data_IF_389499044738
#
_entry.id   IF_389499044738
#
_cell.length_a   1.000
_cell.length_b   1.000
_cell.length_c   1.000
_cell.angle_alpha   90.00
_cell.angle_beta   90.00
_cell.angle_gamma   90.00
#
_symmetry.space_group_name_H-M   'P 1'
#
loop_
_entity.id
_entity.type
_entity.pdbx_description
1 polymer ?
#
# COMPACT_ATOMS: atom_id res chain seq x y z
N UNK A 1 22.35 19.35 5.45
CA UNK A 1 21.42 18.29 5.07
C UNK A 1 21.22 16.87 5.42
N UNK A 2 20.42 16.58 6.41
CA UNK A 2 20.35 15.59 7.08
C UNK A 2 20.38 14.34 6.55
N UNK A 3 21.35 13.63 6.71
CA UNK A 3 21.77 12.04 6.10
C UNK A 3 21.23 11.43 7.12
N UNK A 4 19.95 11.41 7.26
CA UNK A 4 18.96 9.88 8.17
C UNK A 4 18.79 8.76 6.96
N UNK A 5 19.43 8.05 6.47
CA UNK A 5 18.79 7.01 5.36
C UNK A 5 18.19 6.27 5.61
N UNK A 6 18.73 5.52 7.42
CA UNK A 6 18.09 4.58 8.40
C UNK A 6 16.81 4.65 8.87
N UNK A 7 16.10 6.24 9.19
CA UNK A 7 15.08 6.63 10.02
C UNK A 7 13.72 6.20 8.92
N UNK A 8 13.88 6.16 7.57
CA UNK A 8 12.66 6.39 6.71
C UNK A 8 11.88 4.68 6.82
N UNK A 9 10.52 5.35 6.70
CA UNK A 9 9.65 3.87 6.82
C UNK A 9 10.21 2.69 6.03
N UNK A 10 10.40 3.27 4.71
CA UNK A 10 11.10 2.57 3.91
C UNK A 10 12.13 1.39 4.29
N UNK A 11 12.74 1.70 4.53
CA UNK A 11 14.49 1.03 5.52
C UNK A 11 13.76 0.14 6.32
N UNK A 12 12.40 0.48 6.92
CA UNK A 12 12.44 -0.85 7.81
C UNK A 12 11.12 -1.66 7.08
N UNK A 13 10.62 -1.56 5.82
CA UNK A 13 10.46 -2.46 4.93
C UNK A 13 10.40 -3.95 5.18
N UNK A 14 9.75 -5.19 5.57
CA UNK A 14 10.40 -6.03 5.06
C UNK A 14 10.84 -6.71 3.63
N UNK A 15 10.39 -5.71 2.47
CA UNK A 15 10.85 -6.10 0.88
C UNK A 15 12.26 -5.24 1.06
N UNK A 16 12.51 -4.39 1.71
CA UNK A 16 13.76 -3.60 1.62
C UNK A 16 15.14 -4.34 1.67
N UNK A 17 14.96 -5.67 2.00
CA UNK A 17 16.17 -6.94 2.15
C UNK A 17 16.28 -7.57 1.11
N UNK A 18 14.95 -7.89 0.32
CA UNK A 18 14.84 -8.09 -1.43
C UNK A 18 15.58 -7.83 -2.12
N UNK A 19 16.36 -8.53 -3.49
CA UNK A 19 16.78 -7.71 -4.66
C UNK A 19 15.54 -7.39 -5.53
N UNK A 20 15.98 -6.46 -6.26
CA UNK A 20 15.34 -4.71 -6.55
C UNK A 20 14.16 -5.68 -7.61
N UNK A 21 14.75 -6.84 -8.25
CA UNK A 21 14.41 -7.79 -9.69
C UNK A 21 12.94 -8.49 -9.15
N UNK A 22 13.02 -9.21 -7.79
CA UNK A 22 12.16 -9.73 -7.09
C UNK A 22 10.73 -8.72 -7.07
N UNK A 23 10.50 -7.75 -6.92
CA UNK A 23 9.84 -6.84 -6.62
C UNK A 23 9.39 -6.16 -7.92
N UNK A 24 10.14 -6.30 -8.83
CA UNK A 24 9.57 -5.79 -10.44
C UNK A 24 8.47 -7.07 -11.06
N UNK A 25 7.68 -7.71 -10.31
CA UNK A 25 7.24 -9.07 -10.82
C UNK A 25 6.09 -8.36 -12.02
N UNK A 26 5.44 -9.60 -12.34
CA UNK A 26 4.25 -9.22 -13.20
C UNK A 26 3.34 -10.32 -13.06
N UNK A 27 2.06 -10.56 -13.43
CA UNK A 27 0.69 -11.64 -13.33
C UNK A 27 0.49 -12.08 -12.11
N UNK A 28 1.28 -13.20 -11.71
CA UNK A 28 0.45 -14.13 -10.60
C UNK A 28 1.69 -14.16 -9.84
N UNK A 29 3.12 -13.74 -10.13
CA UNK A 29 4.05 -13.63 -9.24
C UNK A 29 3.70 -11.89 -7.90
N UNK A 30 3.03 -11.03 -8.69
CA UNK A 30 2.76 -9.83 -7.90
C UNK A 30 2.08 -10.57 -7.05
N UNK A 31 0.94 -11.51 -6.25
CA UNK A 31 0.31 -11.89 -5.39
C UNK A 31 1.30 -12.71 -4.64
N UNK A 32 2.56 -13.20 -4.59
CA UNK A 32 4.11 -13.18 -3.75
C UNK A 32 4.34 -12.31 -2.92
N UNK A 33 4.85 -11.33 -3.77
CA UNK A 33 4.76 -10.04 -3.26
C UNK A 33 3.98 -9.05 -2.21
N UNK A 34 2.70 -9.14 -2.57
CA UNK A 34 1.45 -8.86 -2.50
C UNK A 34 1.05 -9.73 -0.95
N UNK A 35 1.39 -10.74 -0.69
CA UNK A 35 1.34 -12.08 0.35
C UNK A 35 1.86 -11.28 1.83
N UNK A 36 3.65 -11.07 1.25
CA UNK A 36 4.47 -11.06 2.27
C UNK A 36 3.73 -9.49 2.61
N UNK A 37 3.29 -8.33 1.86
CA UNK A 37 3.32 -6.71 2.65
C UNK A 37 2.15 -7.42 3.71
N UNK A 38 1.39 -8.10 4.10
CA UNK A 38 0.64 -8.64 5.40
C UNK A 38 1.70 -8.68 6.62
N UNK A 39 2.72 -9.16 6.31
CA UNK A 39 3.41 -9.42 7.97
C UNK A 39 4.49 -8.26 8.04
N UNK A 40 4.47 -7.23 6.78
CA UNK A 40 5.24 -6.01 7.26
C UNK A 40 4.68 -4.84 8.15
N UNK A 41 5.32 -4.37 9.54
CA UNK A 41 4.81 -3.60 10.19
C UNK A 41 4.43 -1.86 9.66
N UNK A 42 5.28 -1.49 8.38
CA UNK A 42 5.34 -0.04 8.07
C UNK A 42 4.09 -0.57 7.29
N UNK A 43 3.65 -1.28 6.72
CA UNK A 43 2.53 -1.84 5.72
C UNK A 43 1.65 -0.52 5.43
N UNK A 44 0.89 0.14 6.19
CA UNK A 44 -0.04 1.27 6.33
C UNK A 44 0.63 2.44 5.88
N UNK A 45 1.61 2.83 6.19
CA UNK A 45 2.33 3.89 5.72
C UNK A 45 3.06 4.04 4.25
N UNK A 46 3.55 2.91 3.74
CA UNK A 46 4.01 2.39 2.56
C UNK A 46 2.53 2.29 1.62
N UNK A 47 1.32 2.28 2.08
CA UNK A 47 -0.16 2.14 1.12
C UNK A 47 -0.33 4.31 0.80
N UNK A 48 0.02 4.86 2.41
CA UNK A 48 -0.68 6.13 2.36
C UNK A 48 0.69 6.95 1.41
N UNK A 49 2.01 6.49 1.32
CA UNK A 49 3.10 7.34 0.44
C UNK A 49 2.69 7.23 -0.43
N UNK A 50 2.69 6.11 -0.66
CA UNK A 50 1.99 5.21 -2.48
C UNK A 50 0.40 6.33 -2.84
N UNK A 51 -0.48 6.22 -2.13
CA UNK A 51 -1.47 6.44 -2.46
C UNK A 51 -1.85 8.14 -2.51
N UNK A 52 -0.30 8.95 -1.52
CA UNK A 52 0.16 10.42 -1.60
C UNK A 52 0.59 10.72 -2.84
N UNK A 53 1.41 10.30 -3.00
CA UNK A 53 2.63 10.15 -4.24
C UNK A 53 2.00 9.93 -5.78
N UNK A 54 1.09 9.05 -5.72
CA UNK A 54 -0.18 8.69 -6.77
C UNK A 54 1.32 7.47 -7.42
N UNK A 55 1.58 6.41 -6.83
CA UNK A 55 2.61 5.66 -7.53
C UNK A 55 2.07 4.98 -8.47
N UNK A 56 2.83 5.32 -9.57
CA UNK A 56 2.30 4.77 -11.00
C UNK A 56 2.51 3.28 -11.29
N UNK A 57 3.10 2.33 -10.46
CA UNK A 57 3.48 0.72 -10.56
C UNK A 57 3.50 0.08 -9.29
N UNK A 58 3.73 -1.23 -9.63
CA UNK A 58 4.16 -2.41 -8.35
C UNK A 58 3.28 -2.36 -7.13
N UNK A 59 3.80 -2.63 -6.47
CA UNK A 59 2.47 -3.28 -5.21
C UNK A 59 3.11 -2.32 -3.88
N UNK A 60 2.29 -2.06 -3.29
CA UNK A 60 2.45 -0.99 -2.20
C UNK A 60 1.46 -0.84 -0.82
N UNK A 61 2.24 -1.77 -0.04
CA UNK A 61 1.36 -1.88 0.76
C UNK A 61 -0.03 -3.02 0.89
N UNK A 62 0.59 -3.81 0.13
CA UNK A 62 -0.32 -4.82 0.04
C UNK A 62 -0.91 -4.62 -1.08
N UNK A 63 -1.52 -3.38 -1.87
CA UNK A 63 -2.29 -3.05 -3.02
C UNK A 63 -1.98 -3.20 -4.53
N UNK A 64 -2.27 -3.49 -5.36
CA UNK A 64 -1.66 -3.60 -6.47
C UNK A 64 -2.23 -1.90 -7.37
N UNK A 65 -1.54 -1.44 -7.95
CA UNK A 65 -1.18 -0.69 -9.06
C UNK A 65 -3.22 -0.25 -9.31
N UNK A 66 -3.88 -0.87 -10.02
CA UNK A 66 -5.26 -1.09 -10.00
C UNK A 66 -5.76 -0.55 -9.24
N UNK A 67 -5.35 -1.59 -7.97
CA UNK A 67 -6.29 -1.23 -6.96
C UNK A 67 -6.52 0.58 -6.36
N UNK A 68 -5.35 0.82 -5.86
CA UNK A 68 -4.60 2.07 -5.82
C UNK A 68 -5.60 3.37 -6.54
N UNK A 69 -5.15 3.01 -7.78
CA UNK A 69 -6.53 3.68 -8.70
C UNK A 69 -7.11 3.96 -8.73
N UNK A 70 -8.37 2.96 -8.31
CA UNK A 70 -9.52 2.79 -8.25
C UNK A 70 -9.88 3.59 -7.05
N UNK A 71 -9.04 3.37 -5.75
CA UNK A 71 -8.91 4.27 -4.51
C UNK A 71 -9.17 5.77 -5.16
N UNK A 72 -8.23 6.46 -5.98
CA UNK A 72 -7.50 7.89 -5.43
C UNK A 72 -8.87 7.89 -6.83
N UNK A 73 -9.84 7.60 -7.60
CA UNK A 73 -10.74 8.24 -8.92
C UNK A 73 -12.12 8.03 -7.66
N UNK A 74 -12.62 7.43 -7.00
CA UNK A 74 -13.71 7.10 -6.14
C UNK A 74 -13.67 8.25 -4.98
N UNK A 75 -12.34 8.06 -4.48
CA UNK A 75 -12.24 8.73 -3.34
C UNK A 75 -11.58 10.38 -3.77
N UNK A 76 -11.38 10.79 -4.30
CA UNK A 76 -10.82 11.83 -4.81
C UNK A 76 -11.40 13.49 -3.57
N UNK A 77 -11.90 12.97 -2.51
CA UNK A 77 -12.26 13.45 -1.27
C UNK A 77 -11.08 13.62 -0.26
N UNK A 78 -10.15 12.30 -0.09
CA UNK A 78 -9.40 12.08 1.02
C UNK A 78 -7.85 13.27 0.60
N UNK A 79 -7.24 13.64 1.51
CA UNK A 79 -6.48 14.72 1.42
C UNK A 79 -5.23 14.12 2.44
N UNK A 80 -5.73 13.28 2.75
CA UNK A 80 -4.82 12.61 3.98
C UNK A 80 -4.82 11.27 4.06
N UNK A 81 -4.00 10.48 3.13
CA UNK A 81 -4.54 9.13 3.45
C UNK A 81 -3.88 8.63 4.86
N UNK A 82 -2.81 9.10 5.19
CA UNK A 82 -2.28 8.65 6.48
C UNK A 82 -3.54 7.89 7.46
N UNK A 83 -4.02 9.64 7.67
CA UNK A 83 -4.96 9.98 8.76
C UNK A 83 -6.54 9.03 8.29
N UNK A 84 -6.71 8.77 6.98
CA UNK A 84 -8.11 8.20 6.43
C UNK A 84 -7.31 6.65 7.04
N UNK A 85 -6.43 5.39 6.72
CA UNK A 85 -5.95 4.45 6.81
C UNK A 85 -5.75 4.38 8.22
N UNK A 86 -5.28 5.24 9.25
CA UNK A 86 -5.49 4.76 10.31
C UNK A 86 -6.66 4.57 11.07
N UNK A 87 -7.56 5.94 10.64
CA UNK A 87 -8.99 6.41 11.76
C UNK A 87 -9.89 6.27 11.45
N UNK A 88 -10.30 5.71 9.95
CA UNK A 88 -11.46 5.95 9.50
C UNK A 88 -12.54 4.62 9.25
N UNK A 89 -13.78 5.03 9.45
CA UNK A 89 -13.99 3.84 10.25
C UNK A 89 -15.51 3.04 9.06
N UNK A 90 -14.92 3.49 7.52
CA UNK A 90 -14.93 2.92 6.47
C UNK A 90 -14.66 1.21 6.35
N UNK A 91 -16.30 0.44 6.22
CA UNK A 91 -15.34 -1.19 6.13
C UNK A 91 -14.25 -1.25 4.97
N UNK A 92 -13.61 -0.49 3.75
CA UNK A 92 -12.84 -0.88 3.21
C UNK A 92 -11.20 -0.28 4.26
N UNK A 93 -11.13 0.84 5.19
CA UNK A 93 -10.38 1.07 5.73
C UNK A 93 -10.28 0.37 6.99
N UNK A 94 -10.96 -0.93 7.48
CA UNK A 94 -11.00 -1.75 8.29
C UNK A 94 -10.40 -2.84 7.75
N UNK A 95 -10.90 -3.19 6.58
CA UNK A 95 -10.07 -4.32 5.37
C UNK A 95 -8.86 -4.13 4.95
N UNK A 96 -8.73 -2.99 5.27
CA UNK A 96 -7.38 -2.68 4.60
C UNK A 96 -6.48 -3.11 6.10
N UNK A 97 -6.76 -2.35 7.10
CA UNK A 97 -6.33 -2.53 8.34
C UNK A 97 -6.29 -4.25 8.55
N UNK A 98 -7.14 -4.66 8.44
CA UNK A 98 -6.57 -6.14 8.54
C UNK A 98 -5.68 -7.23 8.13
N UNK A 99 -5.13 -8.23 9.00
CA UNK A 99 -3.54 -8.88 8.07
C UNK A 99 -4.31 -9.94 6.84
N UNK A 100 -5.13 -9.74 5.94
CA UNK A 100 -5.80 -10.17 4.96
C UNK A 100 -5.49 -9.17 3.59
N UNK A 101 -5.88 -10.17 2.73
CA UNK A 101 -5.89 -9.10 1.46
C UNK A 101 -7.46 -8.45 1.08
N UNK A 102 -7.77 -7.34 0.85
CA UNK A 102 -8.61 -6.68 1.22
C UNK A 102 -9.61 -6.88 -0.31
N UNK A 103 -10.98 -6.89 -0.46
CA UNK A 103 -11.64 -6.79 -1.61
C UNK A 103 -11.70 -5.12 -2.26
N UNK A 104 -10.74 -4.41 -2.33
CA UNK A 104 -10.57 -2.64 -2.91
C UNK A 104 -11.50 -2.65 -3.73
N UNK A 105 -11.26 -3.38 -5.22
CA UNK A 105 -11.98 -3.32 -6.01
C UNK A 105 -13.76 -3.54 -6.01
N UNK A 106 -14.05 -4.04 -4.71
CA UNK A 106 -15.90 -4.72 -4.41
C UNK A 106 -16.23 -3.41 -3.53
N UNK A 107 -15.50 -2.62 -3.16
CA UNK A 107 -15.72 -1.81 -2.32
C UNK A 107 -15.90 -0.29 -2.66
N UNK A 108 -14.93 -0.28 -3.34
CA UNK A 108 -15.00 1.00 -4.41
C UNK A 108 -15.77 0.70 -5.84
N UNK A 109 -16.26 0.37 -6.13
CA UNK A 109 -17.36 -0.01 -7.44
C UNK A 109 -18.54 0.91 -6.50
N UNK A 110 -18.68 2.24 -7.34
CA UNK A 110 -20.20 2.48 -7.66
C UNK A 110 -21.36 1.64 -7.93
#
# INVERSE_FOLDING_TARGET
MNLNGDQTWAAKALCAQDEPDALFVQGAAQRQVRTRCYNCEVRLECLADALQSEANFGVWGGLTERERRAMLRQMSNITDWADWLANSPSPLAEEIRSPRIPHVLARVRR
#
